data_IF_014519818942
#
_entry.id   IF_014519818942
#
_cell.length_a   1.000
_cell.length_b   1.000
_cell.length_c   1.000
_cell.angle_alpha   90.00
_cell.angle_beta   90.00
_cell.angle_gamma   90.00
#
_symmetry.space_group_name_H-M   'P 1'
#
loop_
_entity.id
_entity.type
_entity.pdbx_description
1 polymer ?
#
# COMPACT_ATOMS: atom_id res chain seq x y z
N UNK A 1 -0.41 -17.21 5.76
CA UNK A 1 -1.68 -16.75 5.21
C UNK A 1 -2.08 -17.01 4.13
N UNK A 2 -3.22 -17.98 3.99
CA UNK A 2 -3.34 -18.36 2.42
C UNK A 2 -3.98 -17.51 1.93
N UNK A 3 -3.19 -17.61 0.25
CA UNK A 3 -3.81 -16.20 -0.91
C UNK A 3 -5.65 -17.39 -1.16
N UNK A 4 -6.26 -16.12 -1.44
CA UNK A 4 -7.94 -16.23 -1.71
C UNK A 4 -7.76 -16.02 -2.95
N UNK A 5 -7.43 -16.65 -4.54
CA UNK A 5 -6.89 -16.15 -5.75
C UNK A 5 -8.72 -15.58 -5.91
N UNK A 6 -9.68 -16.01 -5.98
CA UNK A 6 -11.17 -15.41 -6.08
C UNK A 6 -11.55 -14.13 -5.62
N UNK A 7 -10.59 -13.75 -4.32
CA UNK A 7 -10.73 -12.25 -3.74
C UNK A 7 -9.30 -11.34 -4.73
N UNK A 8 -9.03 -11.58 -5.13
CA UNK A 8 -7.68 -10.54 -5.80
C UNK A 8 -9.06 -9.69 -6.48
N UNK A 9 -8.16 -8.22 -6.71
CA UNK A 9 -8.31 -7.40 -7.64
C UNK A 9 -8.21 -8.39 -9.17
N UNK A 10 -9.17 -8.06 -10.19
CA UNK A 10 -8.59 -8.42 -11.77
C UNK A 10 -7.60 -7.60 -11.53
N UNK A 11 -6.33 -8.32 -12.69
CA UNK A 11 -5.31 -7.26 -13.13
C UNK A 11 -4.81 -7.60 -14.80
N UNK A 12 -4.87 -6.53 -15.45
CA UNK A 12 -4.12 -6.87 -16.30
C UNK A 12 -2.72 -6.59 -16.91
N UNK A 13 -1.85 -7.34 -15.75
CA UNK A 13 -0.83 -7.96 -15.84
C UNK A 13 -0.45 -8.79 -16.35
N UNK A 14 0.83 -9.27 -17.06
CA UNK A 14 1.06 -10.64 -17.66
C UNK A 14 1.44 -11.74 -16.81
N UNK A 15 1.80 -11.29 -15.94
CA UNK A 15 1.76 -12.79 -14.59
C UNK A 15 1.57 -12.26 -13.50
N UNK A 16 1.19 -13.65 -12.93
CA UNK A 16 0.78 -14.18 -11.82
C UNK A 16 1.86 -13.56 -10.79
N UNK A 17 1.59 -13.28 -9.66
CA UNK A 17 2.29 -12.54 -8.90
C UNK A 17 2.77 -13.29 -7.86
N UNK A 18 4.14 -13.57 -7.54
CA UNK A 18 4.80 -14.19 -7.22
C UNK A 18 3.97 -14.94 -5.24
N UNK A 19 3.04 -14.33 -4.84
CA UNK A 19 2.37 -14.68 -3.76
C UNK A 19 1.11 -15.34 -4.34
N UNK A 20 0.52 -15.37 -5.02
CA UNK A 20 -0.17 -16.33 -5.97
C UNK A 20 0.39 -17.63 -6.45
N UNK A 21 1.61 -17.57 -6.81
CA UNK A 21 1.87 -18.81 -7.66
C UNK A 21 2.26 -19.23 -5.98
N UNK A 22 2.90 -19.05 -5.51
CA UNK A 22 3.21 -19.49 -3.82
C UNK A 22 2.12 -20.08 -3.40
N UNK A 23 1.21 -19.36 -3.49
CA UNK A 23 -0.18 -19.38 -2.29
C UNK A 23 -0.73 -19.27 -0.91
N UNK A 24 0.96 -18.61 -0.38
CA UNK A 24 0.64 -17.56 0.74
C UNK A 24 1.67 -16.61 1.10
N UNK A 25 0.60 -14.97 1.89
CA UNK A 25 1.65 -13.99 2.27
C UNK A 25 2.63 -14.62 3.29
N UNK A 26 4.14 -14.22 3.19
CA UNK A 26 4.90 -14.14 4.13
C UNK A 26 4.91 -12.48 4.45
N UNK A 27 5.93 -12.39 5.77
CA UNK A 27 5.89 -11.04 6.31
C UNK A 27 7.24 -10.65 5.28
N UNK A 28 7.13 -9.42 4.96
CA UNK A 28 8.00 -8.53 4.02
C UNK A 28 8.72 -7.32 5.02
N UNK A 29 9.82 -6.71 5.05
CA UNK A 29 10.43 -6.16 5.71
C UNK A 29 10.74 -5.03 4.09
N UNK A 30 9.95 -3.63 4.62
CA UNK A 30 10.25 -2.67 3.95
C UNK A 30 11.19 -1.57 4.60
N UNK A 31 11.66 -0.58 3.94
CA UNK A 31 12.07 1.01 4.44
C UNK A 31 11.26 1.75 3.91
N UNK A 32 10.00 2.63 4.74
CA UNK A 32 9.69 3.66 4.69
C UNK A 32 10.09 4.53 3.94
N UNK A 33 9.57 5.07 2.87
CA UNK A 33 10.29 6.23 2.03
C UNK A 33 10.65 8.15 1.89
N UNK A 34 9.40 7.75 3.44
CA UNK A 34 9.34 9.09 3.52
C UNK A 34 9.89 9.37 5.00
N UNK A 35 9.76 8.56 6.15
CA UNK A 35 10.99 8.64 6.96
C UNK A 35 12.33 7.99 7.25
N UNK A 36 12.37 6.86 6.62
CA UNK A 36 13.39 5.68 6.39
C UNK A 36 13.21 4.53 7.56
N UNK A 37 11.84 4.86 7.98
CA UNK A 37 12.02 3.51 9.46
C UNK A 37 11.88 2.47 8.41
N UNK A 38 12.41 0.88 9.26
CA UNK A 38 12.70 -0.22 8.79
C UNK A 38 11.46 -0.84 9.43
N UNK A 39 10.30 -1.30 8.69
CA UNK A 39 9.12 -1.46 8.64
C UNK A 39 8.88 -3.30 8.67
N UNK A 40 7.65 -3.80 8.68
CA UNK A 40 7.52 -4.92 8.41
C UNK A 40 6.38 -5.07 7.71
N UNK A 41 5.65 -5.27 6.29
CA UNK A 41 4.43 -5.85 5.58
C UNK A 41 4.22 -6.59 5.89
N UNK A 42 3.09 -6.89 7.03
CA UNK A 42 3.15 -8.38 7.52
C UNK A 42 2.14 -9.17 6.98
N UNK A 43 1.95 -10.66 7.00
CA UNK A 43 1.14 -10.90 5.65
C UNK A 43 -0.26 -10.84 5.91
N UNK A 44 -0.79 -10.57 6.96
CA UNK A 44 -1.90 -10.00 7.60
C UNK A 44 -2.46 -8.85 6.56
N UNK A 45 -1.81 -8.27 6.97
CA UNK A 45 -2.07 -7.00 6.42
C UNK A 45 -1.72 -7.07 4.82
N UNK A 46 -1.23 -8.04 4.05
CA UNK A 46 -1.18 -8.25 2.70
C UNK A 46 -2.15 -8.97 2.26
N UNK A 47 -3.22 -10.24 3.05
CA UNK A 47 -4.19 -10.56 2.89
C UNK A 47 -5.52 -9.59 2.81
N UNK A 48 -5.42 -8.32 3.43
CA UNK A 48 -6.40 -7.63 4.03
C UNK A 48 -6.45 -6.67 2.37
N UNK A 49 -4.91 -6.32 2.16
CA UNK A 49 -4.91 -4.93 1.10
C UNK A 49 -5.22 -5.18 0.16
N UNK A 50 -5.28 -6.86 -0.72
CA UNK A 50 -5.10 -7.56 -1.92
C UNK A 50 -6.72 -7.97 -1.60
N UNK A 51 -6.93 -8.97 -0.86
CA UNK A 51 -8.28 -9.62 -0.48
C UNK A 51 -9.52 -8.85 -0.78
N UNK A 52 -9.23 -7.51 0.76
CA UNK A 52 -10.51 -7.05 1.21
C UNK A 52 -10.33 -5.41 0.39
N UNK A 53 -9.41 -4.85 0.37
CA UNK A 53 -9.35 -3.66 -0.36
C UNK A 53 -9.15 -3.21 -1.71
N UNK A 54 -8.83 -4.51 -2.00
CA UNK A 54 -8.66 -4.70 -3.80
C UNK A 54 -7.60 -4.11 -4.61
N UNK A 55 -6.32 -3.80 -3.42
CA UNK A 55 -5.47 -3.10 -4.04
C UNK A 55 -5.10 -4.09 -5.25
N UNK A 56 -4.20 -3.23 -6.20
CA UNK A 56 -3.40 -3.71 -7.42
C UNK A 56 -2.52 -4.56 -7.01
N UNK A 57 -2.42 -6.17 -7.44
CA UNK A 57 -1.55 -7.17 -7.06
C UNK A 57 0.07 -6.58 -7.29
N UNK A 58 0.37 -5.81 -8.35
CA UNK A 58 1.53 -4.95 -8.43
C UNK A 58 2.13 -4.42 -7.13
N UNK A 59 1.60 -3.90 -6.39
CA UNK A 59 1.21 -2.34 -5.61
C UNK A 59 2.00 -3.47 -3.94
N UNK A 60 3.27 -2.42 -3.49
CA UNK A 60 3.62 -2.87 -1.94
C UNK A 60 3.73 -2.13 -1.19
N UNK A 61 4.19 -2.10 0.01
CA UNK A 61 4.07 -1.13 1.44
C UNK A 61 5.60 -0.48 0.84
N UNK A 62 5.02 0.34 0.88
CA UNK A 62 6.12 2.15 0.56
C UNK A 62 6.36 3.17 1.90
N UNK A 63 5.13 2.94 2.64
CA UNK A 63 5.42 3.88 3.93
C UNK A 63 4.98 3.28 4.84
N UNK A 64 5.31 3.69 5.85
CA UNK A 64 4.45 3.31 7.27
C UNK A 64 3.36 3.68 7.58
N UNK A 65 3.04 3.28 8.68
CA UNK A 65 1.35 3.65 8.99
C UNK A 65 1.43 5.18 9.83
N UNK A 66 2.10 5.49 10.15
CA UNK A 66 2.35 6.92 10.60
C UNK A 66 2.59 7.79 9.31
N UNK A 67 3.26 7.95 8.45
CA UNK A 67 3.56 8.61 7.41
C UNK A 67 2.35 8.45 6.44
N UNK A 68 1.43 7.39 6.46
CA UNK A 68 0.19 7.00 5.37
C UNK A 68 -0.66 7.93 6.10
N UNK A 69 -0.93 7.90 7.49
CA UNK A 69 -1.87 8.92 7.97
C UNK A 69 -1.54 10.58 8.05
N UNK A 70 -0.26 10.60 8.30
CA UNK A 70 -0.07 12.26 7.80
C UNK A 70 -0.45 12.92 6.50
N UNK A 71 -0.17 11.94 5.62
CA UNK A 71 -0.42 12.33 3.92
C UNK A 71 -2.22 12.14 4.14
N UNK A 72 -2.96 11.79 4.66
CA UNK A 72 -4.44 11.49 4.62
C UNK A 72 -4.58 13.05 5.16
N UNK A 73 -4.53 12.87 6.44
CA UNK A 73 -4.32 14.31 7.15
C UNK A 73 -3.94 15.56 6.46
N UNK A 74 -3.15 15.82 6.01
CA UNK A 74 -2.65 17.23 5.24
C UNK A 74 -3.39 17.21 3.58
N UNK A 75 -3.97 16.28 3.26
CA UNK A 75 -5.06 16.18 1.88
C UNK A 75 -6.31 17.07 2.43
N UNK A 76 -6.46 17.34 3.73
CA UNK A 76 -8.12 18.00 3.72
C UNK A 76 -7.49 19.46 3.80
N UNK A 77 -6.41 19.91 3.83
CA UNK A 77 -6.19 21.34 3.57
C UNK A 77 -5.10 22.16 2.21
N UNK A 78 -5.90 21.97 1.24
CA UNK A 78 -5.03 22.28 -0.12
C UNK A 78 -5.95 23.42 -0.88
N UNK A 79 -7.15 24.20 -0.15
CA UNK A 79 -7.53 25.00 -0.72
C UNK A 79 -7.43 26.27 -0.40
N UNK A 80 -5.92 26.66 0.36
CA UNK A 80 -6.16 27.73 0.98
C UNK A 80 -4.47 28.42 0.73
N UNK A 81 -3.72 28.19 -0.08
CA UNK A 81 -2.45 28.82 -0.33
C UNK A 81 -2.14 28.95 -1.80
N UNK A 82 -3.36 29.67 -2.25
CA UNK A 82 -2.79 30.85 -3.49
C UNK A 82 -3.35 31.87 -2.92
N UNK A 83 -3.25 32.76 -2.13
CA UNK A 83 -3.09 33.97 -1.97
C UNK A 83 -2.39 34.58 -0.96
N UNK A 84 -0.59 34.27 -1.17
CA UNK A 84 0.07 35.40 -1.03
C UNK A 84 1.33 35.47 -2.30
N UNK A 85 1.23 35.26 -3.96
CA UNK A 85 2.06 35.60 -4.44
C UNK A 85 1.63 36.90 -5.47
N UNK A 86 0.69 37.62 -5.11
CA UNK A 86 -0.03 38.83 -5.64
C UNK A 86 0.82 40.43 -4.66
N UNK A 87 2.11 40.48 -4.45
CA UNK A 87 1.96 42.15 -3.88
C UNK A 87 2.72 42.47 -4.28
#
# INVERSE_FOLDING_TARGET
MLVDKWRLAPSNSYGEPEFARRGYYVDLPFTCRDCASREVWAAAQQKWWYEEAKGYVDSTAVRCLACRRQRRSGRMNNNKDNLIQAS
#
